data_IF_716384620107
#
_entry.id   IF_716384620107
#
_cell.length_a   1.000
_cell.length_b   1.000
_cell.length_c   1.000
_cell.angle_alpha   90.00
_cell.angle_beta   90.00
_cell.angle_gamma   90.00
#
_symmetry.space_group_name_H-M   'P 1'
#
loop_
_entity.id
_entity.type
_entity.pdbx_description
1 polymer ?
#
# COMPACT_ATOMS: atom_id res chain seq x y z
N UNK A 1 -18.61 17.45 -27.02
CA UNK A 1 -17.92 16.47 -25.86
C UNK A 1 -16.95 15.37 -26.22
N UNK A 2 -15.72 15.57 -26.21
CA UNK A 2 -14.66 14.38 -26.45
C UNK A 2 -14.86 13.81 -25.21
N UNK A 3 -14.92 12.16 -25.64
CA UNK A 3 -15.39 10.79 -24.65
C UNK A 3 -13.78 10.54 -24.31
N UNK A 4 -13.64 11.06 -22.92
CA UNK A 4 -12.16 10.58 -22.05
C UNK A 4 -12.28 9.10 -22.38
N UNK A 5 -11.06 8.94 -22.88
CA UNK A 5 -10.81 7.34 -22.63
C UNK A 5 -11.07 6.46 -21.17
N UNK A 6 -11.57 5.70 -21.25
CA UNK A 6 -12.04 4.89 -19.59
C UNK A 6 -10.61 4.20 -19.31
N UNK A 7 -10.00 4.71 -18.08
CA UNK A 7 -9.25 4.34 -16.97
C UNK A 7 -8.40 2.40 -17.49
N UNK A 8 -7.57 2.30 -17.83
CA UNK A 8 -7.02 1.19 -18.07
C UNK A 8 -6.94 0.09 -17.06
N UNK A 9 -7.05 -0.96 -16.78
CA UNK A 9 -6.92 -1.56 -15.52
C UNK A 9 -5.13 -1.59 -14.96
N UNK A 10 -4.29 -1.96 -16.37
CA UNK A 10 -2.63 -1.60 -16.35
C UNK A 10 -2.51 -0.23 -16.53
N UNK A 11 -1.32 0.56 -15.83
CA UNK A 11 -0.90 1.45 -15.91
C UNK A 11 0.73 1.25 -16.56
N UNK A 12 0.68 1.84 -17.93
CA UNK A 12 2.76 2.39 -17.73
C UNK A 12 2.23 3.76 -17.81
N UNK A 13 3.67 4.15 -16.96
CA UNK A 13 4.29 5.66 -16.89
C UNK A 13 5.53 6.20 -16.89
N UNK A 14 5.88 7.12 -17.47
CA UNK A 14 7.19 6.93 -17.80
C UNK A 14 7.79 7.70 -16.51
N UNK A 15 9.09 6.96 -16.52
CA UNK A 15 9.90 7.70 -15.24
C UNK A 15 10.11 9.27 -15.03
N UNK A 16 10.01 10.58 -16.51
CA UNK A 16 10.32 11.59 -16.47
C UNK A 16 8.82 12.21 -15.62
N UNK A 17 7.88 11.31 -15.46
CA UNK A 17 6.57 11.61 -15.01
C UNK A 17 6.62 11.42 -13.12
N UNK A 18 7.32 10.33 -12.73
CA UNK A 18 6.73 10.47 -11.11
C UNK A 18 7.67 10.73 -10.11
N UNK A 19 7.69 11.61 -9.37
CA UNK A 19 8.07 11.97 -8.32
C UNK A 19 8.11 11.46 -6.90
N UNK A 20 6.82 10.59 -6.46
CA UNK A 20 7.02 10.29 -5.61
C UNK A 20 6.02 9.06 -5.44
N UNK A 21 6.48 7.47 -5.20
CA UNK A 21 5.81 6.44 -5.09
C UNK A 21 5.23 6.05 -3.73
N UNK A 22 4.02 6.36 -3.24
CA UNK A 22 3.26 6.79 -1.66
C UNK A 22 2.73 4.62 -1.11
N UNK A 23 3.34 4.05 -0.04
CA UNK A 23 2.40 2.91 0.09
C UNK A 23 1.51 3.20 0.78
N UNK A 24 1.00 2.50 1.99
CA UNK A 24 0.10 2.51 2.77
C UNK A 24 -0.25 3.42 3.69
N UNK A 25 -1.76 3.90 3.38
CA UNK A 25 -1.60 5.83 4.28
C UNK A 25 -2.99 5.74 5.36
N UNK A 26 -3.71 4.01 5.15
CA UNK A 26 -4.54 4.40 6.13
C UNK A 26 -5.29 5.27 7.43
N UNK A 27 -5.66 6.27 6.37
CA UNK A 27 -6.55 7.10 6.95
C UNK A 27 -5.52 8.45 7.80
N UNK A 28 -4.07 8.38 7.98
CA UNK A 28 -3.89 9.03 8.57
C UNK A 28 -3.48 10.28 8.09
N UNK A 29 -4.37 11.57 7.93
CA UNK A 29 -4.07 12.76 7.55
C UNK A 29 -3.31 13.48 7.45
N UNK A 30 -3.25 13.35 8.35
CA UNK A 30 -1.71 14.50 9.38
C UNK A 30 -0.56 14.00 8.94
N UNK A 31 -0.18 12.68 8.56
CA UNK A 31 0.87 12.66 8.24
C UNK A 31 0.86 12.54 6.41
N UNK A 32 -0.53 12.37 5.49
CA UNK A 32 -0.42 12.66 4.23
C UNK A 32 -0.22 13.68 4.12
N UNK A 33 -0.46 15.16 4.57
CA UNK A 33 0.01 16.37 4.47
C UNK A 33 1.49 16.30 5.04
N UNK A 34 2.17 15.64 5.73
CA UNK A 34 3.50 15.76 5.78
C UNK A 34 4.24 14.89 4.72
N UNK A 35 3.53 13.71 3.98
CA UNK A 35 4.19 13.30 3.24
C UNK A 35 4.36 14.56 1.95
N UNK A 36 3.58 15.06 1.73
CA UNK A 36 3.39 16.09 0.81
C UNK A 36 4.23 17.19 0.71
N UNK A 37 4.43 17.85 2.26
CA UNK A 37 5.25 18.66 2.64
C UNK A 37 6.79 18.58 2.15
N UNK A 38 7.22 17.51 2.24
CA UNK A 38 8.18 16.63 1.98
C UNK A 38 8.76 16.59 -0.10
N UNK A 39 7.65 16.01 0.29
CA UNK A 39 7.37 15.88 -1.39
C UNK A 39 7.42 16.46 -2.51
N UNK A 40 6.62 17.63 -2.37
CA UNK A 40 6.16 18.62 -3.06
C UNK A 40 4.59 18.36 -3.08
N UNK A 41 3.77 18.99 -3.19
CA UNK A 41 2.24 19.41 -3.50
C UNK A 41 1.87 18.96 -4.65
N UNK A 42 0.88 18.51 -5.28
CA UNK A 42 0.40 18.51 -6.92
C UNK A 42 0.33 19.87 -7.09
N UNK A 43 0.67 20.21 -8.81
CA UNK A 43 1.16 19.48 -9.41
C UNK A 43 2.72 19.70 -9.55
N UNK A 44 3.42 20.24 -7.88
CA UNK A 44 4.63 20.07 -8.40
C UNK A 44 5.84 19.01 -8.84
N UNK A 45 4.96 17.72 -8.24
CA UNK A 45 5.30 16.38 -7.90
C UNK A 45 4.29 15.55 -8.45
N UNK A 46 4.44 14.35 -9.34
CA UNK A 46 3.84 13.45 -9.86
C UNK A 46 3.82 12.36 -8.47
N UNK A 47 2.74 11.28 -8.50
CA UNK A 47 2.26 10.34 -7.37
C UNK A 47 1.91 9.67 -8.34
N UNK A 48 2.55 8.23 -7.62
CA UNK A 48 1.36 6.82 -7.73
C UNK A 48 1.28 5.90 -6.16
N UNK A 49 0.45 6.27 -5.23
CA UNK A 49 0.08 5.36 -4.84
C UNK A 49 -0.60 4.04 -4.44
N UNK A 50 0.11 3.17 -4.41
CA UNK A 50 0.10 1.93 -3.67
C UNK A 50 -1.23 1.04 -3.35
N UNK A 51 -2.51 1.83 -2.85
CA UNK A 51 -3.54 1.49 -2.24
C UNK A 51 -4.02 1.69 -0.49
N UNK A 52 -4.38 1.35 0.06
CA UNK A 52 -4.91 1.49 1.81
C UNK A 52 -5.35 2.62 1.79
N UNK A 53 -5.39 3.40 1.23
CA UNK A 53 -6.37 4.58 1.92
C UNK A 53 -6.91 5.01 3.31
N UNK A 54 -8.08 4.15 3.35
CA UNK A 54 -9.19 4.20 4.26
C UNK A 54 -8.42 3.44 5.65
N UNK A 55 -9.58 3.29 6.52
CA UNK A 55 -9.22 2.38 7.68
C UNK A 55 -7.86 2.54 8.53
N UNK A 56 -8.02 1.65 10.15
CA UNK A 56 -7.16 2.23 10.87
C UNK A 56 -7.37 3.47 11.41
N UNK A 57 -6.80 4.69 10.84
CA UNK A 57 -6.95 5.95 11.33
C UNK A 57 -7.76 6.40 11.29
N UNK A 58 -7.77 8.21 11.95
CA UNK A 58 -9.03 8.58 12.57
C UNK A 58 -9.92 8.96 11.46
N UNK A 59 -9.26 9.37 10.44
CA UNK A 59 -9.50 10.72 9.19
C UNK A 59 -9.32 9.78 8.09
N UNK A 60 -10.18 8.50 7.96
CA UNK A 60 -9.93 8.39 6.99
C UNK A 60 -11.02 8.87 5.23
N UNK A 61 -11.84 9.53 5.68
CA UNK A 61 -12.58 10.55 4.74
C UNK A 61 -12.29 11.64 4.42
N UNK A 62 -11.09 12.52 5.16
CA UNK A 62 -10.31 13.46 4.77
C UNK A 62 -9.09 12.77 3.41
N UNK A 63 -8.76 11.98 4.21
CA UNK A 63 -7.59 11.38 3.04
C UNK A 63 -8.30 10.95 2.03
N UNK A 64 -9.27 9.81 2.14
CA UNK A 64 -9.78 9.62 0.31
C UNK A 64 -9.99 10.67 0.01
N UNK A 65 -10.97 11.81 0.42
CA UNK A 65 -11.62 13.08 -0.08
C UNK A 65 -10.47 13.76 -0.63
N UNK A 66 -9.14 13.95 -0.21
CA UNK A 66 -8.17 14.90 -0.75
C UNK A 66 -7.62 13.84 -1.80
N UNK A 67 -7.17 13.11 -2.07
CA UNK A 67 -6.81 11.98 -2.88
C UNK A 67 -7.64 11.97 -3.91
N UNK A 68 -8.93 11.65 -3.88
CA UNK A 68 -9.79 11.89 -5.00
C UNK A 68 -9.96 13.13 -5.50
N UNK A 69 -9.46 14.28 -4.80
CA UNK A 69 -9.39 15.79 -5.19
C UNK A 69 -8.53 16.08 -6.09
N UNK A 70 -7.02 15.70 -5.80
CA UNK A 70 -6.35 15.81 -6.35
C UNK A 70 -6.17 14.86 -7.96
N UNK A 71 -6.91 13.46 -7.86
CA UNK A 71 -7.31 12.87 -9.18
C UNK A 71 -8.32 13.24 -10.00
N UNK A 72 -8.80 14.37 -9.45
CA UNK A 72 -9.80 14.73 -10.26
C UNK A 72 -9.35 15.64 -11.02
N UNK A 73 -8.80 16.83 -10.22
CA UNK A 73 -7.57 18.08 -10.56
C UNK A 73 -6.15 17.53 -11.78
N UNK A 74 -6.05 16.38 -11.36
CA UNK A 74 -4.26 16.35 -11.96
C UNK A 74 -4.27 14.62 -12.32
N UNK A 75 -5.32 14.60 -13.22
CA UNK A 75 -5.77 12.68 -13.79
C UNK A 75 -4.52 12.35 -14.43
N UNK A 76 -3.63 13.30 -15.00
CA UNK A 76 -2.27 13.05 -15.58
C UNK A 76 -0.98 12.69 -14.85
N UNK A 77 -0.62 13.14 -13.52
CA UNK A 77 0.31 13.55 -12.67
C UNK A 77 -0.49 12.93 -11.28
N UNK A 78 -1.84 12.71 -11.14
CA UNK A 78 -1.80 12.23 -10.10
C UNK A 78 -2.81 10.56 -9.98
N UNK A 79 -1.76 9.74 -9.16
CA UNK A 79 -2.44 7.95 -9.79
C UNK A 79 -2.52 7.16 -8.75
N UNK A 80 -3.93 6.28 -8.21
CA UNK A 80 -4.16 5.71 -7.47
C UNK A 80 -4.59 4.25 -7.72
N UNK A 81 -3.84 3.41 -7.44
CA UNK A 81 -4.00 2.10 -7.41
C UNK A 81 -5.21 1.41 -6.54
N UNK A 82 -5.33 0.33 -7.02
CA UNK A 82 -6.09 -0.15 -5.52
C UNK A 82 -5.80 -0.87 -4.58
N UNK A 83 -5.68 -0.82 -3.00
CA UNK A 83 -5.45 -1.94 -1.94
C UNK A 83 -6.16 -3.06 -1.88
N UNK A 84 -6.41 -3.91 -0.78
CA UNK A 84 -7.27 -4.85 -0.49
C UNK A 84 -7.96 -4.26 0.55
N UNK A 85 -7.76 -2.96 1.39
CA UNK A 85 -8.76 -2.29 1.96
C UNK A 85 -9.75 -1.61 1.32
N UNK A 86 -9.99 -1.51 -0.49
CA UNK A 86 -10.40 -0.53 -0.94
C UNK A 86 -11.57 -1.80 -1.21
N UNK A 87 -12.48 -2.64 -0.60
CA UNK A 87 -13.25 -3.73 -1.22
C UNK A 87 -14.51 -3.98 -0.48
N UNK A 88 -16.01 -4.14 -1.14
CA UNK A 88 -16.89 -4.46 -0.08
C UNK A 88 -16.72 -5.00 1.33
N UNK A 89 -16.17 -6.26 0.98
CA UNK A 89 -15.84 -7.55 2.29
C UNK A 89 -15.01 -6.67 3.30
N UNK A 90 -14.61 -5.87 2.86
CA UNK A 90 -13.67 -4.82 4.16
C UNK A 90 -14.73 -3.63 4.43
N UNK A 91 -15.13 -2.76 3.44
CA UNK A 91 -15.77 -1.60 3.30
C UNK A 91 -17.17 -0.99 2.57
N UNK A 92 -18.12 -2.37 2.73
CA UNK A 92 -19.71 -2.55 2.50
C UNK A 92 -19.77 -2.62 0.89
N UNK A 93 -19.34 -2.52 -0.02
CA UNK A 93 -19.92 -2.32 -1.71
C UNK A 93 -19.52 -2.67 -3.02
N UNK A 94 -18.19 -3.09 -3.02
CA UNK A 94 -18.06 -4.42 -3.69
C UNK A 94 -17.09 -5.53 -3.65
N UNK A 95 -17.47 -6.82 -4.12
CA UNK A 95 -16.65 -8.32 -3.61
C UNK A 95 -15.26 -8.46 -4.18
N UNK A 96 -14.00 -8.07 -3.55
CA UNK A 96 -12.83 -8.98 -4.63
C UNK A 96 -13.03 -10.65 -3.90
N UNK A 97 -12.73 -11.27 -4.82
CA UNK A 97 -13.41 -12.85 -4.62
C UNK A 97 -11.88 -13.21 -3.70
N UNK A 98 -12.55 -13.89 -2.67
CA UNK A 98 -11.40 -14.16 -2.05
C UNK A 98 -10.19 -15.43 -2.57
N UNK A 99 -10.18 -16.04 -3.67
CA UNK A 99 -9.19 -16.60 -5.02
C UNK A 99 -9.39 -16.40 -5.84
N UNK A 100 -7.84 -16.58 -6.42
CA UNK A 100 -7.98 -15.89 -8.05
C UNK A 100 -6.61 -14.71 -7.84
N UNK A 101 -6.70 -14.48 -9.36
CA UNK A 101 -5.54 -13.33 -9.81
C UNK A 101 -5.20 -12.04 -8.75
N UNK A 102 -7.01 -11.41 -8.53
CA UNK A 102 -7.22 -10.35 -8.04
C UNK A 102 -6.66 -10.33 -6.57
N UNK A 103 -7.22 -11.54 -5.80
CA UNK A 103 -7.16 -11.52 -4.77
C UNK A 103 -5.54 -12.05 -4.29
N UNK A 104 -4.62 -12.97 -5.51
CA UNK A 104 -3.12 -12.93 -5.37
C UNK A 104 -2.31 -11.48 -6.05
N UNK A 105 -2.92 -10.79 -6.39
CA UNK A 105 -2.18 -9.27 -6.59
C UNK A 105 -2.60 -8.51 -5.08
N UNK A 106 -3.52 -8.25 -4.25
CA UNK A 106 -3.44 -7.78 -3.36
C UNK A 106 -3.17 -7.93 -1.96
N UNK A 107 -3.13 -9.47 -1.65
CA UNK A 107 -2.78 -10.55 -0.93
C UNK A 107 -1.30 -11.14 -0.77
N UNK A 108 -0.92 -11.44 -1.17
CA UNK A 108 0.18 -12.61 -1.39
C UNK A 108 1.58 -11.16 -1.08
N UNK A 109 2.35 -12.39 -0.63
CA UNK A 109 3.64 -11.62 0.44
C UNK A 109 4.74 -11.93 0.26
N UNK A 110 6.09 -11.57 -0.16
CA UNK A 110 7.31 -12.45 -0.22
C UNK A 110 7.63 -13.10 1.09
N UNK A 111 7.96 -14.08 0.98
CA UNK A 111 8.82 -14.83 2.25
C UNK A 111 10.13 -15.45 1.83
N UNK A 112 11.05 -15.35 2.87
CA UNK A 112 12.72 -15.59 2.60
C UNK A 112 12.81 -16.75 2.71
N UNK A 113 11.86 -17.50 3.32
CA UNK A 113 11.71 -18.86 4.31
C UNK A 113 11.56 -19.85 3.11
N UNK A 114 10.59 -18.98 2.36
CA UNK A 114 9.72 -20.17 1.19
C UNK A 114 10.71 -20.36 -0.12
N UNK A 115 10.54 -21.86 -0.57
CA UNK A 115 11.16 -21.54 -1.94
C UNK A 115 9.89 -22.18 -3.02
N UNK A 116 9.50 -21.29 -4.01
CA UNK A 116 8.55 -21.09 -4.44
C UNK A 116 7.54 -20.69 -3.85
N UNK A 117 6.21 -21.43 -3.75
CA UNK A 117 5.02 -20.94 -3.19
C UNK A 117 4.59 -21.29 -1.71
N UNK A 118 4.20 -20.68 -1.34
CA UNK A 118 3.94 -21.00 0.44
C UNK A 118 2.38 -20.76 1.05
N UNK A 119 2.20 -20.69 2.04
CA UNK A 119 0.83 -20.77 2.55
C UNK A 119 1.01 -19.28 2.71
N UNK A 120 -0.06 -18.25 2.85
CA UNK A 120 -0.01 -17.07 4.12
C UNK A 120 -0.53 -17.13 5.27
N UNK A 121 0.06 -16.65 6.16
CA UNK A 121 -0.34 -16.95 7.63
C UNK A 121 -1.85 -15.18 7.49
N UNK A 122 -2.14 -14.71 6.47
CA UNK A 122 -3.09 -14.50 6.74
C UNK A 122 -4.14 -14.99 6.47
N UNK A 123 -3.92 -15.95 6.20
CA UNK A 123 -5.04 -16.85 5.76
C UNK A 123 -6.04 -16.85 4.29
N UNK A 124 -5.19 -15.99 3.59
CA UNK A 124 -5.30 -15.64 2.39
C UNK A 124 -4.34 -15.34 1.61
N UNK A 125 -4.62 -16.19 0.07
CA UNK A 125 -3.50 -15.78 -0.92
C UNK A 125 -2.32 -16.94 -0.72
N UNK A 126 -1.15 -16.43 -1.13
CA UNK A 126 -0.20 -17.12 -0.68
C UNK A 126 1.31 -16.55 -0.40
N UNK A 127 2.04 -16.84 -0.14
CA UNK A 127 3.65 -16.19 -0.01
C UNK A 127 4.27 -16.90 -1.15
N UNK A 128 5.59 -15.81 -1.51
CA UNK A 128 6.44 -16.50 -2.34
C UNK A 128 7.70 -15.83 -2.24
N UNK A 129 8.36 -16.99 -2.47
CA UNK A 129 9.81 -16.77 -2.60
C UNK A 129 10.62 -15.99 -3.51
N UNK A 130 12.78 -15.88 -3.40
CA UNK A 130 13.26 -15.30 -3.82
C UNK A 130 13.25 -15.47 -5.29
N UNK A 131 12.70 -17.17 -5.70
CA UNK A 131 12.94 -17.66 -6.85
C UNK A 131 12.10 -17.18 -7.76
N UNK A 132 10.54 -16.92 -7.25
CA UNK A 132 8.99 -16.58 -7.63
C UNK A 132 9.62 -15.07 -8.11
N UNK A 133 10.09 -14.43 -8.14
CA UNK A 133 10.26 -12.48 -7.95
C UNK A 133 11.31 -13.04 -8.99
N UNK A 134 12.81 -13.53 -8.78
CA UNK A 134 13.53 -13.88 -9.88
C UNK A 134 13.19 -14.32 -11.42
N UNK A 135 12.14 -15.27 -11.29
CA UNK A 135 11.51 -15.77 -12.53
C UNK A 135 10.42 -14.72 -13.19
N UNK A 136 9.62 -13.97 -12.48
CA UNK A 136 8.42 -13.35 -12.84
C UNK A 136 9.85 -11.81 -13.62
N UNK A 137 10.42 -11.44 -12.95
CA UNK A 137 11.58 -10.26 -13.53
C UNK A 137 12.36 -10.88 -14.43
N UNK A 138 12.72 -12.15 -14.65
CA UNK A 138 13.49 -12.18 -15.82
C UNK A 138 12.15 -12.62 -17.53
N UNK A 139 10.80 -13.33 -16.87
CA UNK A 139 9.99 -13.25 -18.19
C UNK A 139 9.33 -12.11 -18.61
N UNK A 140 9.64 -11.04 -17.57
CA UNK A 140 8.47 -9.43 -18.40
C UNK A 140 9.77 -9.06 -18.43
N UNK A 141 11.01 -8.90 -18.20
CA UNK A 141 12.11 -7.77 -18.89
C UNK A 141 11.58 -6.59 -17.83
N UNK A 142 11.59 -7.25 -16.44
CA UNK A 142 11.17 -6.22 -15.64
C UNK A 142 12.82 -6.05 -14.66
N UNK A 143 13.12 -4.82 -13.97
CA UNK A 143 14.26 -4.55 -13.04
C UNK A 143 13.82 -4.89 -11.70
N UNK A 144 12.85 -4.65 -11.05
CA UNK A 144 12.23 -3.93 -10.02
C UNK A 144 10.49 -4.36 -9.65
N UNK A 145 10.48 -5.21 -8.81
CA UNK A 145 8.78 -5.15 -8.21
C UNK A 145 8.85 -3.83 -6.98
N UNK A 146 7.90 -3.50 -7.42
CA UNK A 146 7.67 -2.18 -5.98
C UNK A 146 6.01 -2.57 -5.56
N UNK A 147 5.91 -2.60 -4.18
CA UNK A 147 4.97 -2.88 -3.41
C UNK A 147 4.63 -2.55 -2.02
N UNK A 148 3.45 -2.64 -1.17
CA UNK A 148 3.24 -1.77 -0.30
C UNK A 148 2.66 -3.31 0.67
N UNK A 149 1.70 -3.02 1.77
CA UNK A 149 0.75 -4.11 2.89
C UNK A 149 1.38 -4.81 3.43
N UNK A 150 2.94 -4.46 3.69
CA UNK A 150 3.31 -5.32 4.73
C UNK A 150 3.88 -4.02 5.73
N UNK A 151 3.39 -3.88 7.12
CA UNK A 151 4.75 -2.61 7.38
C UNK A 151 5.91 -3.18 8.04
N UNK A 152 6.63 -2.17 7.68
CA UNK A 152 8.62 -2.20 7.61
C UNK A 152 8.80 -1.17 8.26
N UNK A 153 9.99 -1.78 9.37
CA UNK A 153 10.65 -0.78 10.01
C UNK A 153 11.07 0.58 10.04
N UNK A 154 11.75 0.76 9.16
CA UNK A 154 12.06 1.70 8.46
C UNK A 154 11.41 2.77 7.02
N UNK A 155 9.81 1.76 6.90
CA UNK A 155 9.13 2.40 6.16
C UNK A 155 9.07 1.78 4.72
N UNK A 156 10.99 1.41 4.51
CA UNK A 156 10.71 0.76 3.35
C UNK A 156 11.91 -0.93 3.36
N UNK A 157 11.22 -1.83 2.39
CA UNK A 157 12.67 -2.80 2.68
C UNK A 157 12.75 -3.56 1.69
N UNK A 158 14.19 -4.11 1.11
CA UNK A 158 14.23 -4.73 -0.05
C UNK A 158 14.21 -6.29 0.33
N UNK A 159 14.08 -6.84 -1.33
CA UNK A 159 14.03 -8.39 -0.97
C UNK A 159 14.30 -8.83 -2.06
N UNK A 160 14.50 -10.45 -2.22
CA UNK A 160 15.74 -10.67 -3.41
C UNK A 160 16.47 -9.90 -4.34
N UNK A 161 17.52 -9.82 -3.06
CA UNK A 161 18.91 -9.28 -3.92
C UNK A 161 18.28 -7.67 -4.54
N UNK A 162 17.46 -6.98 -3.74
CA UNK A 162 16.82 -5.68 -3.96
C UNK A 162 16.03 -5.77 -5.53
N UNK A 163 15.69 -6.62 -5.93
CA UNK A 163 14.90 -6.90 -7.10
C UNK A 163 13.12 -6.37 -6.34
N UNK A 164 12.84 -6.92 -5.37
CA UNK A 164 11.56 -6.05 -4.77
C UNK A 164 11.61 -5.28 -3.82
N UNK A 165 10.71 -4.33 -3.34
CA UNK A 165 11.01 -3.30 -2.29
C UNK A 165 9.46 -3.16 -2.22
N UNK A 166 9.43 -3.04 -0.96
CA UNK A 166 8.09 -2.94 0.25
C UNK A 166 8.64 -1.50 0.39
N UNK A 167 7.13 -1.10 0.69
CA UNK A 167 6.82 0.45 0.74
C UNK A 167 5.43 0.19 1.52
N UNK A 168 5.96 1.29 2.65
CA UNK A 168 4.46 1.65 4.09
C UNK A 168 5.01 2.86 4.70
N UNK A 169 4.05 3.91 3.95
CA UNK A 169 4.14 5.59 4.31
C UNK A 169 3.22 5.99 5.49
N UNK A 170 2.78 4.99 6.33
CA UNK A 170 1.71 5.42 7.49
C UNK A 170 2.59 5.83 8.59
N UNK A 171 3.52 6.00 9.23
CA UNK A 171 4.48 6.24 10.39
C UNK A 171 3.73 5.87 12.11
N UNK A 172 4.25 5.01 12.66
CA UNK A 172 3.25 5.25 13.72
C UNK A 172 2.36 4.16 13.80
N UNK A 173 1.94 3.33 12.89
CA UNK A 173 1.19 2.32 12.35
C UNK A 173 0.28 1.83 13.76
N UNK A 174 -0.73 2.01 13.43
CA UNK A 174 -1.84 2.12 14.59
C UNK A 174 -1.79 2.53 15.79
N UNK A 175 -0.68 3.05 15.91
CA UNK A 175 -0.01 4.04 17.04
C UNK A 175 0.29 2.50 17.95
N UNK A 176 0.94 1.53 17.49
CA UNK A 176 1.60 0.18 18.40
C UNK A 176 3.16 -0.01 17.64
N UNK A 177 3.16 0.17 16.80
CA UNK A 177 4.40 0.13 15.97
C UNK A 177 5.39 1.46 15.66
N UNK A 178 6.82 1.40 16.28
CA UNK A 178 7.35 2.84 16.37
C UNK A 178 8.13 2.26 14.42
N UNK A 179 7.37 2.07 13.63
CA UNK A 179 8.07 2.04 12.78
C UNK A 179 7.95 3.58 11.28
N UNK A 180 9.12 4.04 10.71
CA UNK A 180 8.57 5.06 9.55
C UNK A 180 7.92 5.05 8.67
N UNK A 181 7.73 6.07 8.01
CA UNK A 181 6.83 5.63 6.44
C UNK A 181 7.87 6.54 5.74
N UNK A 182 7.70 5.45 4.80
CA UNK A 182 8.69 5.45 3.35
C UNK A 182 8.07 6.15 2.16
N UNK A 183 8.63 6.86 1.44
CA UNK A 183 8.00 7.31 0.02
C UNK A 183 9.34 7.18 -1.00
N UNK A 184 9.78 6.54 -1.92
CA UNK A 184 10.55 6.07 -3.17
C UNK A 184 10.24 7.37 -4.01
N UNK A 185 11.36 8.35 -4.19
CA UNK A 185 11.31 8.53 -5.44
C UNK A 185 12.42 8.66 -6.66
N UNK A 186 11.73 7.90 -7.95
CA UNK A 186 12.32 7.23 -8.92
C UNK A 186 12.66 8.56 -10.23
N UNK A 187 14.21 8.48 -10.67
CA UNK A 187 14.52 9.92 -11.62
C UNK A 187 14.17 9.54 -13.29
N UNK A 188 14.75 10.41 -14.01
CA UNK A 188 14.83 9.81 -15.43
C UNK A 188 16.04 8.96 -15.77
N UNK A 189 16.54 8.41 -15.29
CA UNK A 189 17.33 7.48 -15.17
C UNK A 189 17.25 6.31 -14.48
N UNK A 190 16.00 6.22 -14.28
CA UNK A 190 15.34 4.89 -13.24
C UNK A 190 16.29 4.87 -11.92
N UNK A 191 17.14 5.75 -11.17
CA UNK A 191 17.40 5.62 -9.98
C UNK A 191 16.36 6.01 -8.91
N UNK A 192 15.78 4.76 -7.97
CA UNK A 192 15.83 4.90 -6.78
C UNK A 192 16.00 5.61 -5.32
N UNK A 193 15.44 6.96 -5.33
CA UNK A 193 15.70 7.02 -3.88
C UNK A 193 14.68 7.28 -2.72
N UNK A 194 15.36 6.76 -1.58
CA UNK A 194 13.90 6.82 -0.16
C UNK A 194 14.19 8.06 0.59
N UNK A 195 13.07 8.57 1.19
CA UNK A 195 12.46 9.73 2.34
C UNK A 195 12.26 8.67 3.15
N UNK A 196 12.16 9.43 4.62
CA UNK A 196 12.03 8.47 5.26
C UNK A 196 11.46 9.66 6.51
N UNK A 197 9.84 9.51 6.76
CA UNK A 197 9.09 9.93 7.56
C UNK A 197 9.25 10.01 9.35
N UNK A 198 9.69 10.23 9.56
CA UNK A 198 9.61 9.75 11.48
C UNK A 198 8.45 10.02 11.92
N UNK A 199 7.83 9.27 12.77
CA UNK A 199 6.59 9.39 13.67
C UNK A 199 6.48 11.13 14.62
N UNK A 200 5.70 11.56 14.28
CA UNK A 200 5.21 12.79 15.14
C UNK A 200 5.87 12.88 16.37
N UNK A 201 6.32 13.22 16.83
CA UNK A 201 6.63 13.50 18.80
C UNK A 201 5.03 13.52 19.43
N UNK A 202 4.44 12.93 19.96
CA UNK A 202 3.02 12.98 21.09
C UNK A 202 3.16 14.65 21.63
N UNK A 203 2.58 15.52 20.85
CA UNK A 203 1.95 16.37 21.54
C UNK A 203 0.83 16.15 22.57
N UNK A 204 1.10 16.47 23.40
CA UNK A 204 -0.04 16.51 24.62
C UNK A 204 -1.53 16.31 24.37
N UNK A 205 -2.15 15.24 24.99
CA UNK A 205 -3.59 15.78 24.97
C UNK A 205 -4.57 16.26 23.74
N UNK A 206 -5.22 14.85 23.08
CA UNK A 206 -6.83 15.22 23.49
C UNK A 206 -7.45 13.57 23.93
N UNK A 207 -7.14 13.62 25.24
CA UNK A 207 -7.98 12.52 25.98
C UNK A 207 -9.81 11.97 25.55
N UNK A 208 -9.59 10.83 24.72
CA UNK A 208 -10.97 10.83 24.86
C UNK A 208 -10.85 9.03 25.23
N UNK A 209 -11.35 9.05 26.27
CA UNK A 209 -11.31 7.71 26.97
C UNK A 209 -12.70 6.73 26.72
N UNK A 210 -11.65 5.35 26.83
CA UNK A 210 -12.28 4.24 25.96
C UNK A 210 -11.80 2.96 26.17
N UNK A 211 -11.22 2.34 27.19
CA UNK A 211 -10.86 0.79 27.62
C UNK A 211 -11.80 -0.05 26.90
N UNK A 212 -10.14 -0.82 26.00
CA UNK A 212 -9.97 -2.34 26.48
C UNK A 212 -8.76 -2.76 25.49
N UNK A 213 -8.18 -3.43 26.58
CA UNK A 213 -6.63 -4.18 25.78
C UNK A 213 -7.31 -5.62 25.57
N UNK A 214 -6.96 -5.71 24.39
CA UNK A 214 -6.88 -6.88 22.99
C UNK A 214 -5.76 -6.46 22.09
N UNK A 215 -5.21 -7.07 21.86
CA UNK A 215 -4.34 -7.54 20.32
C UNK A 215 -4.74 -6.71 19.31
N UNK A 216 -4.55 -6.34 18.12
CA UNK A 216 -5.01 -6.45 16.99
C UNK A 216 -3.62 -6.82 15.85
N UNK A 217 -4.12 -7.73 14.96
CA UNK A 217 -3.31 -7.68 14.04
C UNK A 217 -4.06 -7.53 12.77
N UNK A 218 -3.48 -7.28 11.47
CA UNK A 218 -4.01 -7.47 10.35
C UNK A 218 -4.98 -8.16 10.03
N UNK A 219 -6.12 -7.93 9.65
CA UNK A 219 -7.50 -8.75 9.59
C UNK A 219 -7.33 -10.20 9.03
N UNK A 220 -7.22 -11.32 9.99
CA UNK A 220 -7.57 -12.49 9.15
C UNK A 220 -9.08 -12.41 8.60
N UNK A 221 -9.33 -13.60 7.86
CA UNK A 221 -10.81 -13.31 7.25
C UNK A 221 -11.49 -14.94 8.14
N UNK A 222 -12.20 -14.43 8.53
CA UNK A 222 -12.87 -15.61 9.07
C UNK A 222 -13.43 -16.63 8.54
N UNK A 223 -13.19 -18.21 8.74
CA UNK A 223 -13.31 -19.62 8.06
C UNK A 223 -14.84 -19.53 9.01
N UNK A 224 -15.91 -19.41 8.65
CA UNK A 224 -17.11 -19.93 8.78
C UNK A 224 -17.16 -21.84 8.77
N UNK A 225 -17.37 -22.35 10.10
CA UNK A 225 -17.27 -24.46 9.75
C UNK A 225 -17.99 -24.74 8.96
N UNK A 226 -17.63 -26.28 8.66
CA UNK A 226 -17.80 -26.78 7.65
C UNK A 226 -19.67 -27.69 8.71
N UNK A 227 -20.27 -27.62 8.00
CA UNK A 227 -21.34 -28.39 8.62
C UNK A 227 -21.29 -29.87 8.03
N UNK A 228 -20.89 -30.28 9.26
CA UNK A 228 -20.93 -31.81 9.50
C UNK A 228 -22.15 -32.44 8.87
N UNK A 229 -22.53 -33.29 8.19
CA UNK A 229 -23.63 -34.45 7.83
C UNK A 229 -23.53 -35.18 9.16
N UNK A 230 -24.87 -35.20 9.48
CA UNK A 230 -25.91 -37.13 10.29
C UNK A 230 -26.67 -36.71 9.13
#
# INVERSE_FOLDING_TARGET
>A
MGMKSSPKSLFSLASSELAGRKGDIHGQYTDLLRLFEYGGFPPEANYLFLGDYVDRGKQSLETICLLLAYKIKYPENFFLLRGNHECASINRIYDVPDTGLLCDLLWSDPDKDVKGWGENDRGVSFTFGVDIVAKFLLIHELDLICRAHQVVEDGYEFFARRSLVTLFSAPNYCGEFDNAGGMMSVDANLMCSFQILKPSEKKAKYQYSGTNNQRPQTPQRNQNPTNKRK
#
